data_IF_946454990735
#
_entry.id   IF_946454990735
#
_cell.length_a   1.000
_cell.length_b   1.000
_cell.length_c   1.000
_cell.angle_alpha   90.00
_cell.angle_beta   90.00
_cell.angle_gamma   90.00
#
_symmetry.space_group_name_H-M   'P 1'
#
loop_
_entity.id
_entity.type
_entity.pdbx_description
1 polymer ?
#
# COMPACT_ATOMS: atom_id res chain seq x y z
N UNK A 1 25.28 -5.83 2.77
CA UNK A 1 23.73 -6.31 2.40
C UNK A 1 23.37 -6.16 3.48
N UNK A 2 22.23 -5.64 3.58
CA UNK A 2 21.57 -5.90 5.09
C UNK A 2 20.21 -6.60 4.64
N UNK A 3 20.08 -7.76 6.00
CA UNK A 3 18.84 -8.50 6.34
C UNK A 3 17.85 -7.79 7.03
N UNK A 4 16.50 -7.80 6.76
CA UNK A 4 15.90 -6.87 7.74
C UNK A 4 14.93 -8.15 8.54
N UNK A 5 15.13 -7.86 10.06
CA UNK A 5 14.11 -8.71 10.18
C UNK A 5 12.80 -8.21 10.25
N UNK A 6 11.63 -8.49 10.05
CA UNK A 6 10.41 -7.62 9.90
C UNK A 6 9.60 -7.45 11.76
N UNK A 7 10.43 -8.31 12.24
CA UNK A 7 9.83 -7.71 13.76
C UNK A 7 10.33 -6.90 14.34
N UNK A 8 12.02 -5.99 13.80
CA UNK A 8 12.20 -4.94 14.27
C UNK A 8 11.96 -4.07 13.04
N UNK A 9 11.11 -3.93 12.36
CA UNK A 9 11.18 -2.97 11.19
C UNK A 9 10.57 -2.01 12.03
N UNK A 10 10.72 -0.46 11.57
CA UNK A 10 10.00 0.37 12.64
C UNK A 10 8.60 0.21 11.60
N UNK A 11 7.46 0.85 12.85
CA UNK A 11 6.17 0.70 12.22
C UNK A 11 5.95 2.40 11.95
N UNK A 12 5.41 2.62 10.92
CA UNK A 12 4.96 3.83 10.18
C UNK A 12 3.28 4.03 10.71
N UNK A 13 3.27 5.56 11.36
CA UNK A 13 2.34 5.99 11.41
C UNK A 13 1.00 5.85 10.29
N UNK A 14 0.49 5.36 9.86
CA UNK A 14 -0.90 5.34 8.83
C UNK A 14 -2.15 5.69 8.54
N UNK A 15 -2.84 5.08 8.86
CA UNK A 15 -4.55 5.40 8.73
C UNK A 15 -5.04 4.31 10.12
N UNK A 16 -6.42 5.58 10.69
CA UNK A 16 -6.53 4.29 11.60
C UNK A 16 -7.46 2.82 11.29
N UNK A 17 -6.78 1.84 11.73
CA UNK A 17 -6.87 0.60 11.70
C UNK A 17 -6.27 -0.28 10.41
N UNK A 18 -4.98 0.28 10.31
CA UNK A 18 -4.54 0.31 9.14
C UNK A 18 -2.57 0.40 9.48
N UNK A 19 -2.29 -1.05 9.29
CA UNK A 19 -0.68 -0.80 10.07
C UNK A 19 0.18 -1.00 8.78
N UNK A 20 1.32 -0.31 8.86
CA UNK A 20 2.45 -0.24 7.89
C UNK A 20 3.52 -0.64 8.62
N UNK A 21 4.67 -1.51 8.50
CA UNK A 21 5.78 -1.36 8.64
C UNK A 21 6.84 -1.14 7.15
N UNK A 22 7.99 -0.73 7.12
CA UNK A 22 8.98 -0.15 5.77
C UNK A 22 10.21 -1.32 6.23
N UNK A 23 10.16 -2.78 5.25
CA UNK A 23 11.11 -3.50 5.91
C UNK A 23 11.96 -2.87 4.65
N UNK A 24 11.33 -2.36 3.53
CA UNK A 24 13.24 -2.18 2.59
C UNK A 24 12.78 -0.73 2.10
N UNK A 25 13.99 0.12 1.91
CA UNK A 25 13.73 1.54 1.59
C UNK A 25 15.36 2.34 1.48
N UNK A 26 15.17 3.35 1.89
CA UNK A 26 16.57 4.11 1.81
C UNK A 26 17.59 4.06 2.70
N UNK A 27 16.86 3.78 4.32
CA UNK A 27 17.95 3.31 5.23
C UNK A 27 18.43 1.78 5.14
N UNK A 28 18.25 1.22 4.33
CA UNK A 28 18.63 -0.01 3.67
C UNK A 28 19.60 0.10 2.38
N UNK A 29 19.63 1.26 2.10
CA UNK A 29 20.43 1.47 0.66
C UNK A 29 19.87 0.59 -0.63
N UNK A 30 18.18 0.83 -0.58
CA UNK A 30 17.78 0.29 -1.53
C UNK A 30 17.48 1.76 -2.62
N UNK A 31 16.97 1.31 -3.61
CA UNK A 31 16.25 2.77 -4.73
C UNK A 31 15.07 2.25 -4.91
N UNK A 32 14.16 1.22 -3.97
CA UNK A 32 12.76 0.91 -3.84
C UNK A 32 12.46 0.87 -2.49
N UNK A 33 11.19 0.78 -2.30
CA UNK A 33 10.28 0.87 -1.04
C UNK A 33 9.46 -0.83 -1.29
N UNK A 34 9.57 -1.90 0.13
CA UNK A 34 8.85 -2.83 0.24
C UNK A 34 8.38 -1.92 1.31
N UNK A 35 6.98 -2.58 1.65
CA UNK A 35 6.22 -2.15 3.39
C UNK A 35 5.06 -3.43 3.53
N UNK A 36 5.34 -4.38 4.52
CA UNK A 36 4.23 -5.34 5.17
C UNK A 36 3.25 -3.90 6.00
N UNK A 37 1.22 -4.56 5.24
CA UNK A 37 0.63 -3.98 5.81
C UNK A 37 -0.38 -5.16 6.46
N UNK A 38 -0.60 -4.29 7.77
CA UNK A 38 -1.87 -5.24 8.10
C UNK A 38 -3.13 -4.38 8.37
N UNK A 39 -4.18 -4.45 7.85
CA UNK A 39 -5.58 -3.78 7.86
C UNK A 39 -6.64 -4.07 8.09
N UNK A 40 -7.56 -3.61 8.96
CA UNK A 40 -9.13 -4.11 9.74
C UNK A 40 -9.66 -4.05 8.42
N UNK A 41 -10.49 -4.91 8.24
CA UNK A 41 -11.99 -5.20 7.80
C UNK A 41 -12.73 -3.34 8.03
N UNK A 42 -12.87 -2.90 6.50
CA UNK A 42 -13.21 -1.47 5.78
C UNK A 42 -12.50 -0.63 5.68
N UNK A 43 -11.31 -0.60 6.03
CA UNK A 43 -9.76 -0.11 5.88
C UNK A 43 -9.23 0.10 4.48
N UNK A 44 -8.59 0.89 4.01
CA UNK A 44 -7.74 0.52 2.76
C UNK A 44 -7.06 2.19 2.03
N UNK A 45 -7.40 2.21 1.15
CA UNK A 45 -6.91 3.82 0.49
C UNK A 45 -8.14 4.07 -0.34
N UNK A 46 -8.31 5.51 -0.48
CA UNK A 46 -9.40 6.09 -1.32
C UNK A 46 -8.95 6.03 -2.68
N UNK A 47 -9.92 7.01 -3.71
CA UNK A 47 -9.53 6.57 -4.66
C UNK A 47 -8.39 7.83 -5.09
N UNK A 48 -6.93 7.23 -6.10
CA UNK A 48 -5.95 7.60 -5.98
C UNK A 48 -5.27 7.45 -7.21
N UNK A 49 -3.99 8.13 -7.33
CA UNK A 49 -2.85 8.25 -8.92
C UNK A 49 -1.10 7.48 -8.25
N UNK A 50 -0.98 6.94 -8.71
CA UNK A 50 0.88 7.08 -8.19
C UNK A 50 1.45 7.33 -9.95
N UNK A 51 2.63 8.22 -10.05
CA UNK A 51 3.24 8.38 -10.94
C UNK A 51 4.47 7.37 -11.44
N UNK A 52 3.96 6.13 -11.06
CA UNK A 52 5.45 5.01 -10.69
C UNK A 52 4.08 3.49 -10.83
N UNK A 53 4.74 2.92 -10.98
CA UNK A 53 3.89 1.29 -10.88
C UNK A 53 4.03 1.32 -9.27
N UNK A 54 2.80 0.20 -9.00
CA UNK A 54 2.85 0.16 -7.28
C UNK A 54 2.34 -1.57 -7.89
N UNK A 55 3.02 -2.25 -7.10
CA UNK A 55 2.51 -3.97 -6.44
C UNK A 55 1.75 -4.29 -5.20
N UNK A 56 0.61 -5.15 -5.16
CA UNK A 56 0.23 -5.76 -4.01
C UNK A 56 0.02 -6.57 -4.10
N UNK A 57 1.03 -7.25 -3.20
CA UNK A 57 0.80 -9.07 -2.85
C UNK A 57 -0.68 -9.16 -1.78
N UNK A 58 -1.60 -9.83 -2.01
CA UNK A 58 -2.43 -10.26 -0.65
C UNK A 58 -1.95 -11.39 -0.55
N UNK A 59 -1.13 -11.72 0.63
CA UNK A 59 -1.03 -12.49 1.90
C UNK A 59 -1.67 -13.40 2.77
N UNK A 60 -2.89 -12.63 3.16
CA UNK A 60 -3.92 -13.13 3.61
C UNK A 60 -5.46 -11.75 3.65
N UNK A 61 -6.68 -12.78 3.61
CA UNK A 61 -7.64 -11.46 3.43
C UNK A 61 -8.54 -11.47 2.03
N UNK A 62 -9.36 -10.72 2.39
CA UNK A 62 -10.20 -10.25 0.71
C UNK A 62 -9.90 -8.41 0.80
N UNK A 63 -9.67 -8.48 -0.44
CA UNK A 63 -10.05 -6.98 -1.13
C UNK A 63 -11.18 -6.86 -1.90
N UNK A 64 -11.87 -5.63 -1.84
CA UNK A 64 -12.59 -5.22 -3.05
C UNK A 64 -12.01 -3.55 -3.64
N UNK A 65 -11.27 -3.76 -4.97
CA UNK A 65 -10.61 -2.86 -5.51
C UNK A 65 -10.90 -2.52 -6.45
N UNK A 66 -10.97 -0.96 -6.51
CA UNK A 66 -11.36 -0.40 -7.69
C UNK A 66 -10.35 -0.11 -8.70
N UNK A 67 -10.36 -0.38 -10.21
CA UNK A 67 -9.05 -0.19 -10.86
C UNK A 67 -9.94 0.71 -12.39
N UNK A 68 -9.66 1.66 -12.59
CA UNK A 68 -10.56 2.38 -13.64
C UNK A 68 -11.48 2.33 -13.92
N UNK A 69 -12.33 2.73 -12.82
CA UNK A 69 -13.94 2.43 -12.58
C UNK A 69 -14.29 0.94 -12.53
N UNK A 70 -13.52 0.06 -12.46
CA UNK A 70 -14.05 -1.46 -12.28
C UNK A 70 -13.86 -2.01 -11.05
N UNK A 71 -14.85 -2.68 -10.31
CA UNK A 71 -14.85 -3.42 -9.25
C UNK A 71 -14.41 -4.35 -9.09
N UNK A 72 -13.14 -4.72 -8.47
CA UNK A 72 -13.18 -6.33 -8.26
C UNK A 72 -12.81 -6.94 -6.79
N UNK A 73 -13.08 -8.29 -6.22
CA UNK A 73 -13.13 -8.82 -5.14
C UNK A 73 -11.79 -9.81 -5.40
N UNK A 74 -10.57 -9.69 -4.45
CA UNK A 74 -9.92 -10.44 -4.81
C UNK A 74 -9.22 -11.20 -3.04
N UNK A 75 -8.92 -12.10 -3.48
CA UNK A 75 -7.74 -13.19 -2.13
C UNK A 75 -6.76 -12.80 -1.81
N UNK A 76 -6.61 -13.48 -0.77
CA UNK A 76 -4.93 -14.02 -0.90
C UNK A 76 -4.51 -14.99 -2.61
N UNK A 77 -2.90 -14.65 -2.34
CA UNK A 77 -2.13 -15.31 -3.50
C UNK A 77 -2.60 -14.65 -4.84
N UNK A 78 -2.97 -13.31 -4.90
CA UNK A 78 -3.47 -12.45 -5.83
C UNK A 78 -2.48 -11.81 -6.05
N UNK A 79 -1.90 -11.05 -7.06
CA UNK A 79 -1.41 -9.62 -7.06
C UNK A 79 -1.91 -8.91 -7.35
N UNK A 80 -1.92 -7.52 -6.94
CA UNK A 80 -2.48 -6.47 -8.16
C UNK A 80 -1.15 -6.03 -8.53
N UNK A 81 -1.44 -5.48 -9.80
CA UNK A 81 -0.76 -4.76 -10.50
C UNK A 81 -0.82 -3.50 -11.15
N UNK A 82 -0.34 -2.34 -10.40
CA UNK A 82 -1.68 -1.16 -10.86
C UNK A 82 -0.46 0.09 -11.68
N UNK A 83 -0.44 0.17 -12.69
CA UNK A 83 0.69 1.29 -13.67
C UNK A 83 0.58 2.34 -13.16
N UNK A 84 1.23 3.35 -13.60
CA UNK A 84 1.27 4.46 -13.38
C UNK A 84 0.16 5.42 -14.48
N UNK A 85 -0.44 6.49 -13.35
CA UNK A 85 -1.66 6.74 -13.42
C UNK A 85 -3.29 6.48 -13.98
N UNK A 86 -3.41 4.87 -12.98
CA UNK A 86 -4.54 4.44 -13.09
C UNK A 86 -4.70 4.76 -11.80
N UNK A 87 -6.20 4.91 -11.87
CA UNK A 87 -6.78 5.72 -10.50
C UNK A 87 -7.44 4.17 -9.89
N UNK A 88 -7.47 4.09 -8.92
CA UNK A 88 -7.59 2.66 -7.99
C UNK A 88 -7.47 3.21 -6.50
N UNK A 89 -8.34 2.42 -5.32
CA UNK A 89 -8.92 2.35 -4.60
C UNK A 89 -9.16 0.76 -4.07
N UNK A 90 -9.15 1.15 -2.58
CA UNK A 90 -9.00 -0.79 -2.45
C UNK A 90 -10.04 -0.60 -0.57
N UNK A 91 -10.17 -1.53 -0.21
CA UNK A 91 -11.09 -1.90 0.98
C UNK A 91 -10.97 -3.27 1.24
N UNK A 92 -10.56 -3.66 2.51
CA UNK A 92 -10.64 -5.04 3.23
C UNK A 92 -12.50 -5.22 3.52
N UNK A 93 -12.59 -6.10 2.92
CA UNK A 93 -13.86 -6.66 3.21
C UNK A 93 -13.98 -8.13 3.82
N UNK A 94 -15.22 -8.24 4.51
CA UNK A 94 -15.22 -9.74 5.17
C UNK A 94 -14.87 -9.19 6.45
N UNK A 95 -14.65 -10.55 7.44
CA UNK A 95 -14.08 -10.45 8.82
C UNK A 95 -13.08 -10.37 9.29
N UNK A 96 -12.34 -11.03 8.25
CA UNK A 96 -10.86 -11.07 8.63
C UNK A 96 -10.02 -9.71 8.06
N UNK A 97 -8.51 -9.60 8.98
CA UNK A 97 -7.59 -8.41 8.63
C UNK A 97 -6.79 -9.12 7.40
N UNK A 98 -7.01 -8.29 6.44
CA UNK A 98 -5.94 -8.41 4.90
C UNK A 98 -4.61 -8.10 6.07
N UNK A 99 -3.72 -8.86 5.10
CA UNK A 99 -2.15 -8.69 5.65
C UNK A 99 -1.80 -8.24 3.42
N UNK A 100 -1.04 -7.59 4.17
CA UNK A 100 -0.46 -7.49 2.47
C UNK A 100 1.08 -7.08 2.02
N UNK A 101 1.54 -6.96 0.98
CA UNK A 101 3.54 -6.85 1.04
C UNK A 101 3.35 -5.75 -0.35
N UNK A 102 3.81 -4.32 0.17
CA UNK A 102 2.93 -3.24 -1.06
C UNK A 102 4.64 -2.91 -1.79
N UNK A 103 4.78 -2.88 -3.03
CA UNK A 103 6.10 -2.56 -3.74
C UNK A 103 6.12 -1.32 -4.16
N UNK A 104 6.88 -0.01 -4.11
CA UNK A 104 7.11 0.81 -5.21
C UNK A 104 8.37 1.03 -5.75
N UNK A 105 8.73 1.04 -6.82
CA UNK A 105 10.29 1.21 -7.31
C UNK A 105 10.57 2.94 -7.31
N UNK A 106 10.56 3.11 -6.01
CA UNK A 106 11.00 4.55 -6.02
C UNK A 106 11.08 4.97 -4.37
N UNK A 107 11.96 5.22 -3.64
CA UNK A 107 11.77 6.06 -2.11
C UNK A 107 11.11 6.86 -1.66
N UNK A 108 10.19 8.03 -2.75
CA UNK A 108 9.24 8.42 -1.74
C UNK A 108 7.97 8.52 -2.54
N UNK A 109 7.16 7.23 -2.32
CA UNK A 109 6.10 6.71 -3.75
C UNK A 109 4.34 8.18 -3.04
N UNK A 110 4.72 8.45 -1.75
CA UNK A 110 3.38 9.34 -1.28
C UNK A 110 3.59 10.12 -1.13
N UNK A 111 4.57 10.96 -1.61
CA UNK A 111 5.00 12.14 -1.59
C UNK A 111 4.19 13.48 -2.88
N UNK A 112 3.79 14.00 -2.55
CA UNK A 112 3.18 15.36 -3.62
C UNK A 112 3.90 15.04 -4.80
N UNK A 113 3.19 15.43 -5.69
CA UNK A 113 3.87 15.06 -7.31
C UNK A 113 3.95 13.58 -7.13
N UNK A 114 4.04 12.18 -6.39
CA UNK A 114 3.89 11.21 -6.84
C UNK A 114 2.65 10.19 -6.34
N UNK A 115 2.28 11.11 -5.74
CA UNK A 115 0.62 10.82 -5.17
C UNK A 115 -0.32 11.55 -5.40
N UNK A 116 -1.81 11.36 -6.04
CA UNK A 116 -2.55 12.28 -6.04
C UNK A 116 -3.87 11.68 -5.69
N UNK A 117 -4.49 12.14 -4.64
CA UNK A 117 -5.61 11.69 -4.29
C UNK A 117 -6.99 12.57 -4.45
N UNK A 118 -7.69 11.78 -5.02
CA UNK A 118 -8.62 12.15 -6.56
C UNK A 118 -10.73 12.05 -5.09
N UNK A 119 -9.91 11.22 -4.16
CA UNK A 119 -10.94 10.75 -3.18
C UNK A 119 -10.31 11.30 -1.76
N UNK A 120 -10.53 11.84 -0.59
CA UNK A 120 -9.94 11.73 0.72
C UNK A 120 -8.58 12.14 0.42
N UNK A 121 -7.37 11.97 1.64
CA UNK A 121 -6.30 12.60 1.54
C UNK A 121 -5.30 11.70 2.06
N UNK A 122 -4.00 12.07 2.03
CA UNK A 122 -2.92 11.14 2.53
C UNK A 122 -2.99 11.11 3.98
N UNK A 123 -2.40 10.23 4.12
CA UNK A 123 -2.02 9.47 5.47
C UNK A 123 -1.32 10.78 6.24
N UNK A 124 -1.79 11.40 7.49
CA UNK A 124 -0.85 12.55 8.46
C UNK A 124 0.35 12.24 8.50
N UNK A 125 1.02 11.48 8.29
CA UNK A 125 2.41 10.72 8.51
C UNK A 125 3.08 10.99 7.21
N UNK A 126 2.81 11.08 6.28
CA UNK A 126 3.24 11.38 5.07
C UNK A 126 3.34 13.28 4.88
N UNK A 127 4.32 13.54 4.72
CA UNK A 127 4.84 15.01 4.03
C UNK A 127 4.68 15.31 2.66
N UNK A 128 4.35 16.66 2.33
CA UNK A 128 4.20 16.97 0.54
C UNK A 128 5.72 17.34 0.18
#
# INVERSE_FOLDING_TARGET
>A
MPIVDHNQAPEVPWRPGYRKWDVAGREQGASSTLSINTAEPGTGAPLHTHTMDELIVILDGTLEVQVDGVTHTVGKDHTLVIPPGCEHAFRVVGEENARLMVFFPTLDPYSNGQTRYLEGSRPDSVRA
#
